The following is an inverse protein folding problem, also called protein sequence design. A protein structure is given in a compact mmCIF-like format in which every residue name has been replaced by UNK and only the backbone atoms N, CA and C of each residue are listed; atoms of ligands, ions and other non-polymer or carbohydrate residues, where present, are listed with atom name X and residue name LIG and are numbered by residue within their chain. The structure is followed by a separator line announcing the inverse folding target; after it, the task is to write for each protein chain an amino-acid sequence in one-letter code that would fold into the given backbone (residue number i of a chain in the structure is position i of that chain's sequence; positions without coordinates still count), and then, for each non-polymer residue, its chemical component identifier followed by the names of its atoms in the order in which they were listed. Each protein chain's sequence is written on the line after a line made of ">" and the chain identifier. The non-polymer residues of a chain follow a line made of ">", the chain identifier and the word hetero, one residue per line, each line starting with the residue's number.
data_IF_612685929080
#
_entry.id   IF_612685929080
#
_cell.length_a   1.000
_cell.length_b   1.000
_cell.length_c   1.000
_cell.angle_alpha   90.00
_cell.angle_beta   90.00
_cell.angle_gamma   90.00
#
_symmetry.space_group_name_H-M   'P 1'
#
loop_
_entity.id
_entity.type
_entity.pdbx_description
1 polymer ?
#
# COMPACT_ATOMS: atom_id res chain seq x y z
N UNK A 1 -42.77 3.12 26.27
CA UNK A 1 -41.78 2.95 25.54
C UNK A 1 -41.76 1.73 25.23
N UNK A 2 -42.07 1.10 24.17
CA UNK A 2 -41.77 -0.66 23.93
C UNK A 2 -40.31 -0.91 23.55
N UNK A 3 -40.24 -1.82 23.61
CA UNK A 3 -38.84 -2.46 23.53
C UNK A 3 -38.16 -2.56 22.22
N UNK A 4 -38.97 -2.57 21.36
CA UNK A 4 -38.89 -2.65 19.86
C UNK A 4 -38.00 -1.30 19.77
N UNK A 5 -39.18 0.06 20.39
CA UNK A 5 -38.26 1.07 20.00
C UNK A 5 -37.06 1.49 20.37
N UNK A 6 -36.61 0.73 21.61
CA UNK A 6 -35.27 1.24 22.32
C UNK A 6 -34.46 0.10 21.38
N UNK A 7 -34.13 -1.10 21.06
CA UNK A 7 -34.07 -2.05 19.89
C UNK A 7 -33.71 -1.41 19.02
N UNK A 8 -34.42 -0.99 17.89
CA UNK A 8 -34.10 0.27 17.09
C UNK A 8 -33.66 1.50 17.09
N UNK A 9 -33.45 2.08 18.38
CA UNK A 9 -32.95 3.36 18.40
C UNK A 9 -31.50 3.04 18.84
N UNK A 10 -31.18 2.23 19.35
CA UNK A 10 -29.35 1.28 19.82
C UNK A 10 -29.08 0.67 18.41
N UNK A 11 -29.64 0.36 17.86
CA UNK A 11 -29.54 -0.16 16.16
C UNK A 11 -29.10 1.00 15.25
N UNK A 12 -29.70 2.12 15.63
CA UNK A 12 -29.76 3.36 14.95
C UNK A 12 -28.37 3.88 15.54
N UNK A 13 -28.23 3.59 16.86
CA UNK A 13 -27.40 4.98 17.22
C UNK A 13 -25.63 3.97 16.55
N UNK A 14 -25.56 2.36 17.17
CA UNK A 14 -24.63 1.55 16.39
C UNK A 14 -24.66 1.74 14.94
N UNK A 15 -25.22 1.91 14.18
CA UNK A 15 -24.63 2.32 12.70
C UNK A 15 -24.22 3.54 12.73
N UNK A 16 -24.94 4.41 13.36
CA UNK A 16 -24.56 5.73 13.01
C UNK A 16 -23.06 6.02 13.54
N UNK A 17 -22.49 5.40 14.94
CA UNK A 17 -21.10 5.20 15.41
C UNK A 17 -19.93 4.80 14.30
N UNK A 18 -20.85 3.64 13.67
CA UNK A 18 -20.11 2.53 12.87
C UNK A 18 -20.08 3.40 10.98
N UNK A 19 -20.76 4.27 10.69
CA UNK A 19 -20.84 5.12 9.93
C UNK A 19 -19.81 6.59 10.31
N UNK A 20 -19.79 6.75 11.84
CA UNK A 20 -18.42 7.79 11.66
C UNK A 20 -17.30 6.98 11.69
N UNK A 21 -16.96 5.74 12.44
CA UNK A 21 -15.81 4.67 12.37
C UNK A 21 -15.62 4.99 11.03
N UNK A 22 -16.13 4.36 10.10
CA UNK A 22 -16.04 4.34 8.30
C UNK A 22 -15.53 5.37 7.87
N UNK A 23 -16.29 6.62 8.58
CA UNK A 23 -16.07 7.99 7.66
C UNK A 23 -14.50 8.56 7.86
N UNK A 24 -14.23 8.34 8.84
CA UNK A 24 -12.90 8.22 9.23
C UNK A 24 -11.70 7.10 8.90
N UNK A 25 -11.97 6.53 7.86
CA UNK A 25 -10.78 5.81 7.10
C UNK A 25 -9.99 6.83 6.19
N UNK A 26 -8.89 6.66 6.65
CA UNK A 26 -8.09 7.68 5.56
C UNK A 26 -8.12 7.43 4.26
N UNK A 27 -8.22 8.00 3.11
CA UNK A 27 -8.44 7.47 1.92
C UNK A 27 -6.82 7.09 1.31
N UNK A 28 -6.64 6.15 0.56
CA UNK A 28 -5.76 5.05 0.02
C UNK A 28 -4.78 6.33 0.01
N UNK A 29 -4.70 7.40 -0.47
CA UNK A 29 -3.32 8.41 -0.59
C UNK A 29 -3.18 9.01 0.61
N UNK A 30 -4.20 9.08 1.41
CA UNK A 30 -3.28 9.22 3.37
C UNK A 30 -3.02 7.92 3.60
N UNK A 31 -3.14 7.00 3.23
CA UNK A 31 -2.79 5.54 3.69
C UNK A 31 -1.40 5.74 3.05
N UNK A 32 -0.84 6.15 2.16
CA UNK A 32 0.15 6.13 1.60
C UNK A 32 1.40 7.04 2.11
N UNK A 33 0.65 7.93 2.62
CA UNK A 33 1.43 9.41 2.92
C UNK A 33 2.12 9.22 4.59
N UNK A 34 1.22 8.45 5.04
CA UNK A 34 0.85 8.18 6.64
C UNK A 34 2.33 6.82 6.74
N UNK A 35 2.42 6.36 5.83
CA UNK A 35 3.56 4.79 5.51
C UNK A 35 4.77 5.52 5.44
N UNK A 36 5.05 6.76 4.88
CA UNK A 36 6.04 7.35 4.14
C UNK A 36 6.67 8.48 5.86
N UNK A 37 5.47 8.29 7.10
CA UNK A 37 5.83 9.15 8.33
C UNK A 37 6.42 8.21 9.03
N UNK A 38 5.86 6.85 8.81
CA UNK A 38 5.79 5.38 9.60
C UNK A 38 7.92 5.63 10.33
N UNK A 39 7.90 4.21 11.13
CA UNK A 39 8.85 4.01 11.51
C UNK A 39 10.26 3.69 10.52
N UNK A 40 9.73 2.92 9.58
CA UNK A 40 10.14 2.68 8.18
C UNK A 40 10.53 3.82 7.10
N UNK A 41 9.77 5.00 7.24
CA UNK A 41 9.86 5.99 6.32
C UNK A 41 10.12 6.46 5.34
N UNK A 42 11.70 6.42 5.95
CA UNK A 42 13.12 6.56 5.25
C UNK A 42 13.66 5.19 4.02
N UNK A 43 12.85 4.36 4.99
CA UNK A 43 13.01 2.91 3.70
C UNK A 43 12.14 3.23 2.59
N UNK A 44 10.46 3.40 3.19
CA UNK A 44 9.93 3.75 1.79
C UNK A 44 10.12 4.74 1.34
N UNK A 45 11.33 5.92 1.43
CA UNK A 45 11.56 6.41 0.25
C UNK A 45 12.51 5.97 -0.50
N UNK A 46 13.33 5.20 0.23
CA UNK A 46 14.64 4.52 -0.89
C UNK A 46 14.01 3.45 -1.76
N UNK A 47 12.62 2.61 -1.60
CA UNK A 47 12.36 2.02 -2.20
C UNK A 47 11.19 2.46 -3.11
N UNK A 48 10.88 4.06 -3.04
CA UNK A 48 10.37 4.59 -3.89
C UNK A 48 11.12 4.98 -5.28
N UNK A 49 12.42 4.97 -4.91
CA UNK A 49 13.35 5.75 -5.57
C UNK A 49 14.04 4.87 -6.35
N UNK A 50 14.17 3.30 -5.81
CA UNK A 50 14.51 2.56 -6.49
C UNK A 50 13.19 1.95 -7.23
N UNK A 51 12.43 1.74 -7.17
CA UNK A 51 11.11 1.65 -7.84
C UNK A 51 11.08 2.72 -9.25
N UNK A 52 11.26 3.83 -8.69
CA UNK A 52 11.43 4.82 -10.06
C UNK A 52 12.50 4.31 -10.90
N UNK A 53 14.03 4.22 -10.59
CA UNK A 53 15.10 3.84 -11.42
C UNK A 53 14.39 2.46 -12.17
N UNK A 54 14.21 1.19 -11.87
CA UNK A 54 13.45 0.19 -12.46
C UNK A 54 12.33 -0.38 -13.64
N UNK A 55 11.48 1.22 -12.70
CA UNK A 55 10.65 1.76 -14.12
C UNK A 55 10.95 2.61 -15.31
N UNK A 56 12.29 3.47 -14.85
CA UNK A 56 13.55 4.15 -16.39
C UNK A 56 13.92 2.63 -16.65
N UNK A 57 14.30 1.58 -16.14
CA UNK A 57 15.44 0.73 -16.72
C UNK A 57 14.21 -0.40 -17.49
N UNK A 58 12.79 -0.54 -16.95
CA UNK A 58 12.25 -1.31 -17.71
C UNK A 58 11.20 -0.84 -19.28
N UNK A 59 11.43 0.69 -19.13
CA UNK A 59 11.15 1.46 -20.14
C UNK A 59 12.25 1.65 -20.96
N UNK A 60 13.33 1.70 -20.38
CA UNK A 60 15.11 1.65 -21.91
C UNK A 60 14.81 0.00 -21.85
N UNK A 61 14.36 -0.74 -21.54
CA UNK A 61 14.26 -2.44 -21.84
C UNK A 61 13.08 -2.51 -23.33
N UNK A 62 12.43 -2.07 -22.92
CA UNK A 62 11.24 -2.09 -24.05
C UNK A 62 11.82 -1.50 -25.33
N UNK A 63 11.67 0.04 -24.87
CA UNK A 63 12.24 0.45 -26.49
C UNK A 63 13.53 -0.34 -27.23
N UNK A 64 14.52 -0.86 -26.32
CA UNK A 64 15.51 -1.54 -27.32
C UNK A 64 15.21 -2.68 -28.03
N UNK A 65 13.97 -3.42 -27.07
CA UNK A 65 13.05 -4.78 -27.87
C UNK A 65 12.42 -4.24 -28.74
N UNK A 66 11.90 -3.26 -28.88
CA UNK A 66 10.96 -3.00 -29.78
C UNK A 66 11.20 -2.30 -30.78
N UNK A 67 12.34 -1.34 -30.95
CA UNK A 67 12.68 -0.17 -32.07
C UNK A 67 13.61 -0.20 -32.67
N UNK A 68 15.03 -1.33 -31.57
CA UNK A 68 15.86 -1.79 -32.08
C UNK A 68 16.70 -2.53 -33.16
N UNK A 69 16.80 -2.17 -34.26
CA UNK A 69 17.20 -2.74 -35.59
C UNK A 69 19.06 -3.21 -35.17
N UNK A 70 19.17 -4.71 -35.17
CA UNK A 70 20.10 -4.87 -35.25
C UNK A 70 20.84 -5.63 -36.29
N UNK A 71 21.89 -5.80 -37.12
CA UNK A 71 22.11 -7.18 -37.76
C UNK A 71 21.63 -8.29 -37.52
N UNK A 72 21.06 -8.72 -38.74
CA UNK A 72 20.81 -9.74 -39.08
C UNK A 72 21.29 -11.00 -38.22
N UNK A 73 22.77 -10.74 -37.97
CA UNK A 73 23.27 -12.23 -37.47
C UNK A 73 23.52 -11.70 -35.59
N UNK A 74 23.16 -10.97 -35.01
CA UNK A 74 22.89 -11.09 -33.81
C UNK A 74 21.71 -10.27 -33.19
N UNK A 75 20.66 -9.98 -34.05
CA UNK A 75 19.36 -9.22 -34.01
C UNK A 75 19.00 -10.45 -32.94
N UNK A 76 18.83 -11.88 -32.88
CA UNK A 76 18.00 -12.35 -31.93
C UNK A 76 18.94 -13.12 -30.35
N UNK A 77 20.25 -12.55 -30.23
CA UNK A 77 20.30 -12.40 -28.98
C UNK A 77 20.24 -11.58 -28.35
N UNK A 78 20.14 -10.67 -29.27
CA UNK A 78 19.67 -8.81 -28.71
C UNK A 78 18.62 -8.61 -28.29
N UNK A 79 17.55 -9.27 -28.88
CA UNK A 79 16.30 -9.42 -28.36
C UNK A 79 15.94 -9.91 -27.63
N UNK A 80 16.49 -10.81 -27.02
CA UNK A 80 16.48 -12.24 -25.84
C UNK A 80 16.77 -11.47 -24.76
N UNK A 81 17.76 -10.99 -24.82
CA UNK A 81 18.81 -9.89 -23.84
C UNK A 81 17.31 -8.99 -22.76
N UNK A 82 17.04 -8.46 -23.98
CA UNK A 82 16.89 -6.97 -23.54
C UNK A 82 15.14 -7.61 -22.75
N UNK A 83 14.15 -8.92 -23.77
CA UNK A 83 13.48 -9.30 -23.38
C UNK A 83 13.44 -9.93 -21.80
N UNK A 84 14.46 -10.34 -21.84
CA UNK A 84 14.72 -11.04 -20.28
C UNK A 84 14.71 -10.26 -19.33
N UNK A 85 15.78 -8.94 -19.71
CA UNK A 85 15.90 -7.52 -18.83
C UNK A 85 14.52 -7.06 -18.58
N UNK A 86 13.66 -6.77 -19.67
CA UNK A 86 12.12 -6.32 -19.66
C UNK A 86 11.08 -7.31 -18.41
N UNK A 87 11.29 -8.78 -19.03
CA UNK A 87 10.74 -9.69 -17.60
C UNK A 87 11.03 -9.29 -16.59
N UNK A 88 12.28 -9.62 -16.13
CA UNK A 88 12.75 -9.23 -14.78
C UNK A 88 12.37 -7.70 -14.09
N UNK A 89 12.73 -7.03 -15.35
CA UNK A 89 12.09 -5.79 -14.36
C UNK A 89 10.69 -5.39 -13.94
N UNK A 90 9.78 -5.96 -14.61
CA UNK A 90 8.42 -6.36 -14.52
C UNK A 90 8.26 -7.35 -13.11
N UNK A 91 8.92 -8.15 -12.93
CA UNK A 91 8.51 -8.94 -12.24
C UNK A 91 9.00 -7.85 -10.45
N UNK A 92 10.09 -7.59 -10.53
CA UNK A 92 10.55 -6.17 -9.70
C UNK A 92 9.65 -5.58 -9.20
N UNK A 93 9.13 -4.67 -10.39
CA UNK A 93 7.81 -3.79 -9.94
C UNK A 93 6.91 -4.31 -9.39
N UNK A 94 6.30 -5.38 -9.44
CA UNK A 94 5.02 -6.08 -9.04
C UNK A 94 5.16 -6.16 -7.09
N UNK A 95 6.65 -6.88 -7.23
CA UNK A 95 7.39 -7.16 -5.72
C UNK A 95 7.15 -6.34 -5.09
N UNK A 96 7.77 -5.08 -5.90
CA UNK A 96 7.83 -3.72 -4.79
C UNK A 96 6.77 -2.86 -4.29
N UNK A 97 5.99 -2.96 -5.39
CA UNK A 97 4.40 -2.46 -5.24
C UNK A 97 3.71 -3.42 -4.02
N UNK A 98 3.85 -4.53 -4.03
CA UNK A 98 2.87 -5.41 -3.31
C UNK A 98 4.00 -5.16 -1.84
N UNK A 99 5.12 -5.30 -1.71
CA UNK A 99 5.51 -5.01 -0.77
C UNK A 99 5.13 -3.70 -0.20
N UNK A 100 5.13 -2.48 -0.80
CA UNK A 100 4.69 -1.37 -0.34
C UNK A 100 3.33 -1.11 0.42
N UNK A 101 2.28 -1.98 -0.33
CA UNK A 101 0.77 -1.98 0.19
C UNK A 101 0.71 -2.60 1.28
N UNK A 102 1.58 -4.08 1.52
CA UNK A 102 1.59 -4.68 2.54
C UNK A 102 2.10 -3.67 4.18
N UNK A 103 3.35 -2.96 3.50
CA UNK A 103 3.69 -1.96 4.62
C UNK A 103 2.81 -1.14 4.78
N UNK A 104 1.74 -0.50 4.07
CA UNK A 104 0.98 0.47 4.41
C UNK A 104 -0.38 0.04 4.97
N UNK A 105 -0.59 -1.45 4.71
CA UNK A 105 -1.75 -2.20 5.77
C UNK A 105 -0.61 -2.65 6.95
N UNK A 106 0.56 -2.90 7.48
CA UNK A 106 1.11 -3.48 8.21
C UNK A 106 0.82 -1.81 9.27
N UNK A 107 1.08 -0.49 8.89
CA UNK A 107 1.11 0.91 9.76
C UNK A 107 -0.52 0.99 9.64
N UNK A 108 -1.26 1.10 9.23
CA UNK A 108 -2.88 1.13 9.31
C UNK A 108 -2.97 0.27 10.77
N UNK A 109 -2.82 -1.34 10.69
CA UNK A 109 -3.27 -2.44 11.68
C UNK A 109 -2.47 -1.75 13.15
N UNK A 110 -1.12 -1.22 12.78
CA UNK A 110 -0.58 -0.66 13.94
C UNK A 110 -1.37 0.43 15.27
N UNK A 111 -1.79 1.43 13.55
CA UNK A 111 -2.28 2.44 14.52
C UNK A 111 -3.53 2.02 14.97
N UNK A 112 -4.21 1.47 14.64
CA UNK A 112 -5.26 0.66 15.34
C UNK A 112 -5.57 -0.03 16.44
N UNK A 113 -4.19 -0.39 16.65
CA UNK A 113 -3.79 -1.48 17.93
C UNK A 113 -3.40 -0.37 18.91
N UNK A 114 -2.38 0.64 18.66
CA UNK A 114 -2.10 1.90 19.62
C UNK A 114 -3.79 2.68 20.10
N UNK A 115 -4.87 2.74 19.12
CA UNK A 115 -5.89 3.24 19.61
C UNK A 115 -6.47 2.65 20.52
N UNK A 116 -6.39 0.48 20.75
CA UNK A 116 -7.22 0.55 21.51
C UNK A 116 -6.32 0.18 22.55
N UNK A 117 -5.17 0.17 22.65
CA UNK A 117 -4.27 0.22 23.68
C UNK A 117 -4.60 1.39 24.99
N UNK A 118 -4.54 2.24 24.24
CA UNK A 118 -5.18 3.95 24.67
C UNK A 118 -6.99 3.83 25.33
N UNK A 119 -7.69 3.41 24.61
CA UNK A 119 -8.70 3.25 24.96
C UNK A 119 -8.88 2.43 26.24
N UNK A 120 -8.25 1.33 26.30
CA UNK A 120 -8.14 -0.27 27.14
C UNK A 120 -7.40 0.55 28.72
N UNK A 121 -6.59 1.46 28.50
CA UNK A 121 -5.81 1.99 29.51
C UNK A 121 -7.21 3.44 30.33
N UNK A 122 -7.26 4.09 28.98
CA UNK A 122 -8.58 5.16 29.82
C UNK A 122 -9.79 4.25 30.65
N UNK A 123 -9.58 3.15 30.65
CA UNK A 123 -10.88 2.42 30.86
C UNK A 123 -10.37 1.74 32.03
N UNK A 124 -9.46 0.97 32.37
CA UNK A 124 -8.81 0.66 33.50
C UNK A 124 -8.78 1.98 34.60
N UNK A 125 -8.60 2.75 34.66
CA UNK A 125 -8.08 4.12 35.08
C UNK A 125 -9.40 5.14 35.53
N UNK A 126 -10.43 4.37 35.08
CA UNK A 126 -11.65 5.12 34.97
C UNK A 126 -12.48 4.13 36.22
N UNK A 127 -12.13 2.52 36.35
CA UNK A 127 -12.44 1.63 37.16
C UNK A 127 -11.58 1.32 38.64
N UNK A 128 -9.93 1.66 38.45
CA UNK A 128 -10.00 2.07 39.28
C UNK A 128 -9.89 3.62 40.05
#
# INVERSE_FOLDING_TARGET
>A
MNLDDKIKQSLESEAKNLDHILAHEPGIFKMLLNAFKGSLGRWMILVAIVTFFVTLVMLWAGYQFFFVEVSSQVLTLHKIQWGVILLLSTLVQITLKMWTFMEMNRQSAMREIKRLELVIEKLTDKLG
#
